data_IF_618420354734
#
_entry.id   IF_618420354734
#
_cell.length_a   1.000
_cell.length_b   1.000
_cell.length_c   1.000
_cell.angle_alpha   90.00
_cell.angle_beta   90.00
_cell.angle_gamma   90.00
#
_symmetry.space_group_name_H-M   'P 1'
#
loop_
_entity.id
_entity.type
_entity.pdbx_description
1 polymer ?
#
# COMPACT_ATOMS: atom_id res chain seq x y z
N UNK A 1 -25.80 46.52 -20.87
CA UNK A 1 -26.17 45.28 -21.52
C UNK A 1 -25.22 44.21 -20.66
N UNK A 2 -25.39 43.39 -20.37
CA UNK A 2 -24.43 42.08 -20.31
C UNK A 2 -23.07 41.80 -19.42
N UNK A 3 -23.34 42.24 -18.14
CA UNK A 3 -23.03 40.67 -17.01
C UNK A 3 -22.16 39.70 -17.81
N UNK A 4 -20.72 40.30 -17.64
CA UNK A 4 -19.71 38.97 -17.81
C UNK A 4 -19.78 38.22 -16.62
N UNK A 5 -20.28 36.68 -16.09
CA UNK A 5 -19.86 36.08 -15.39
C UNK A 5 -18.44 35.74 -15.09
N UNK A 6 -18.01 35.68 -14.39
CA UNK A 6 -16.58 35.46 -14.15
C UNK A 6 -17.08 34.07 -13.39
N UNK A 7 -16.95 33.04 -14.20
CA UNK A 7 -16.89 31.48 -14.34
C UNK A 7 -15.50 31.00 -13.12
N UNK A 8 -16.04 30.74 -11.91
CA UNK A 8 -15.51 29.80 -11.14
C UNK A 8 -14.52 29.12 -11.21
N UNK A 9 -12.56 29.26 -11.31
CA UNK A 9 -12.04 28.00 -11.67
C UNK A 9 -12.48 27.12 -10.48
N UNK A 10 -13.35 25.96 -10.78
CA UNK A 10 -13.34 24.71 -9.76
C UNK A 10 -12.40 24.11 -9.50
N UNK A 11 -11.72 24.21 -8.56
CA UNK A 11 -10.76 23.31 -7.71
C UNK A 11 -11.29 22.07 -7.81
N UNK A 12 -10.54 21.43 -8.77
CA UNK A 12 -10.89 19.77 -9.18
C UNK A 12 -10.03 19.55 -8.09
N UNK A 13 -10.43 18.92 -7.23
CA UNK A 13 -10.01 17.92 -5.94
C UNK A 13 -9.92 16.71 -6.70
N UNK A 14 -8.83 16.67 -7.33
CA UNK A 14 -8.30 15.55 -8.19
C UNK A 14 -7.89 14.52 -7.11
N UNK A 15 -8.96 13.42 -6.88
CA UNK A 15 -8.74 12.56 -5.81
C UNK A 15 -6.66 12.13 -5.94
N UNK A 16 -6.56 12.62 -4.58
CA UNK A 16 -5.30 12.43 -4.49
C UNK A 16 -5.70 10.48 -4.02
N UNK A 17 -6.21 9.51 -5.34
CA UNK A 17 -5.36 8.30 -5.03
C UNK A 17 -4.19 8.03 -4.62
N UNK A 18 -3.86 7.54 -3.49
CA UNK A 18 -2.52 7.73 -3.14
C UNK A 18 -2.28 6.70 -4.05
N UNK A 19 -1.17 6.75 -5.06
CA UNK A 19 -0.18 5.97 -5.47
C UNK A 19 0.29 4.90 -4.95
N UNK A 20 0.07 3.64 -5.39
CA UNK A 20 0.90 1.86 -4.48
C UNK A 20 2.32 2.48 -4.51
N UNK A 21 2.76 2.70 -3.16
CA UNK A 21 4.67 2.95 -3.29
C UNK A 21 5.37 1.71 -3.82
N UNK A 22 6.24 1.99 -4.56
CA UNK A 22 7.37 0.75 -4.89
C UNK A 22 7.63 0.57 -3.76
N UNK A 23 7.83 -0.88 -3.16
CA UNK A 23 8.61 -1.88 -2.48
C UNK A 23 9.98 -2.68 -2.87
N UNK A 24 10.82 -2.44 -2.72
CA UNK A 24 12.02 -2.81 -2.82
C UNK A 24 12.03 -4.44 -2.17
N UNK A 25 11.82 -4.47 -1.00
CA UNK A 25 11.26 -5.50 -0.24
C UNK A 25 10.28 -5.56 0.43
N UNK A 26 9.37 -7.00 0.10
CA UNK A 26 7.93 -6.69 0.60
C UNK A 26 8.32 -7.30 1.87
N UNK A 27 9.17 -7.85 2.27
CA UNK A 27 9.37 -8.52 3.90
C UNK A 27 9.46 -7.67 4.66
N UNK A 28 10.98 -6.37 4.27
CA UNK A 28 11.00 -5.62 4.81
C UNK A 28 10.34 -4.38 4.13
N UNK A 29 8.97 -3.35 4.55
CA UNK A 29 8.19 -3.12 3.73
C UNK A 29 8.85 -1.43 4.26
N UNK A 30 9.75 -0.35 3.51
CA UNK A 30 9.79 0.89 4.37
C UNK A 30 9.00 1.78 3.21
N UNK A 31 8.25 2.80 3.80
CA UNK A 31 7.52 4.01 3.18
C UNK A 31 7.93 5.12 3.38
N UNK A 32 8.25 5.81 2.74
CA UNK A 32 9.46 7.29 2.97
C UNK A 32 10.18 7.16 4.56
N UNK A 33 11.06 6.22 4.20
CA UNK A 33 11.94 5.81 5.10
C UNK A 33 11.30 5.80 6.43
N UNK A 34 10.17 5.34 6.64
CA UNK A 34 9.15 4.45 7.28
C UNK A 34 9.26 3.28 7.26
N UNK A 35 9.41 2.33 8.83
CA UNK A 35 9.01 0.67 8.46
C UNK A 35 7.29 0.68 8.45
N UNK A 36 6.91 -0.06 7.63
CA UNK A 36 5.77 -0.36 7.89
C UNK A 36 5.31 -1.80 7.86
N UNK A 37 4.32 -2.39 8.42
CA UNK A 37 4.06 -3.92 8.35
C UNK A 37 3.71 -4.22 7.03
N UNK A 38 3.56 -5.75 6.91
CA UNK A 38 3.04 -6.08 5.41
C UNK A 38 0.82 -5.74 5.35
N UNK A 39 0.84 -6.16 6.11
CA UNK A 39 -0.69 -5.91 6.56
C UNK A 39 -1.35 -4.15 6.62
N UNK A 40 -0.68 -3.43 7.36
CA UNK A 40 -0.71 -1.92 7.35
C UNK A 40 -0.24 -1.73 6.11
N UNK A 41 0.90 -1.79 5.04
CA UNK A 41 0.66 -1.50 3.72
C UNK A 41 -0.57 -1.82 3.31
N UNK A 42 -1.13 -3.35 2.77
CA UNK A 42 -2.15 -3.70 1.73
C UNK A 42 -3.28 -2.65 2.26
N UNK A 43 -3.69 -2.54 3.71
CA UNK A 43 -4.95 -2.27 4.20
C UNK A 43 -4.20 -0.03 3.74
N UNK A 44 -3.64 0.20 3.81
CA UNK A 44 -2.94 1.75 3.26
C UNK A 44 -3.30 1.85 1.95
N UNK A 45 -2.98 1.23 1.36
CA UNK A 45 -2.36 1.37 -0.33
C UNK A 45 -2.94 0.24 -1.36
N UNK A 46 -3.33 -1.09 -0.56
CA UNK A 46 -3.85 -1.89 -1.95
C UNK A 46 -5.00 -2.02 -1.57
N UNK A 47 -6.23 -1.69 -1.28
CA UNK A 47 -7.59 -1.18 -0.78
C UNK A 47 -8.13 -1.10 -2.48
N UNK A 48 -8.57 -1.56 -3.42
CA UNK A 48 -9.17 -1.50 -4.46
C UNK A 48 -7.97 -1.46 -5.63
N UNK A 49 -6.85 -1.53 -5.06
CA UNK A 49 -5.54 -2.00 -5.98
C UNK A 49 -5.06 -3.24 -5.91
N UNK A 50 -5.90 -4.55 -5.86
CA UNK A 50 -5.22 -5.66 -5.69
C UNK A 50 -4.44 -5.46 -7.23
N UNK A 51 -5.05 -5.46 -8.27
CA UNK A 51 -4.08 -5.53 -9.51
C UNK A 51 -2.65 -5.26 -9.71
N UNK A 52 -2.59 -4.47 -8.64
CA UNK A 52 -1.52 -3.62 -8.98
C UNK A 52 0.08 -5.02 -8.15
N UNK A 53 0.53 -4.64 -9.43
CA UNK A 53 2.01 -5.79 -9.14
C UNK A 53 2.36 -5.65 -7.61
N UNK A 54 2.78 -4.62 -6.89
CA UNK A 54 3.41 -4.31 -6.10
C UNK A 54 2.49 -4.95 -4.38
N UNK A 55 1.42 -5.01 -4.73
CA UNK A 55 0.21 -4.89 -3.82
C UNK A 55 0.12 -7.18 -3.94
N UNK A 56 0.14 -7.26 -5.48
CA UNK A 56 0.76 -9.03 -5.05
C UNK A 56 2.04 -9.34 -4.14
N UNK A 57 2.96 -8.80 -5.08
CA UNK A 57 3.66 -9.33 -4.37
C UNK A 57 4.01 -9.28 -3.14
N UNK A 58 3.44 -7.98 -2.13
CA UNK A 58 3.26 -8.01 -0.74
C UNK A 58 2.68 -9.09 -0.16
N UNK A 59 1.15 -9.04 -0.50
CA UNK A 59 0.58 -9.90 -0.17
C UNK A 59 1.04 -11.58 -0.55
N UNK A 60 1.70 -11.23 -1.01
CA UNK A 60 2.32 -13.23 -1.33
C UNK A 60 3.83 -13.33 0.00
N UNK A 61 4.20 -12.41 -0.13
CA UNK A 61 4.93 -12.87 1.42
C UNK A 61 4.60 -12.09 2.56
N UNK A 62 3.64 -11.58 2.67
CA UNK A 62 2.30 -11.74 3.69
C UNK A 62 2.12 -13.71 4.15
N UNK A 63 1.24 -13.98 2.63
CA UNK A 63 0.97 -15.37 2.99
C UNK A 63 2.19 -16.10 3.48
N UNK A 64 3.32 -16.41 2.37
CA UNK A 64 4.68 -16.86 2.88
C UNK A 64 4.94 -17.10 4.21
N UNK A 65 5.19 -15.90 4.68
CA UNK A 65 5.33 -15.73 6.22
C UNK A 65 4.09 -16.33 7.25
N UNK A 66 3.10 -16.38 6.62
CA UNK A 66 1.93 -17.36 7.72
C UNK A 66 2.23 -18.51 7.72
N UNK A 67 2.41 -18.90 6.03
CA UNK A 67 2.61 -20.42 6.07
C UNK A 67 3.89 -21.14 6.78
N UNK A 68 5.50 -20.25 6.50
CA UNK A 68 6.53 -20.57 7.16
C UNK A 68 6.27 -20.70 8.55
N UNK A 69 5.43 -19.80 9.40
CA UNK A 69 5.53 -20.02 10.72
C UNK A 69 4.27 -20.99 11.19
N UNK A 70 3.55 -21.27 10.34
CA UNK A 70 2.97 -22.46 10.52
C UNK A 70 3.31 -23.80 10.35
N UNK A 71 4.18 -23.89 9.41
CA UNK A 71 5.03 -25.11 8.87
C UNK A 71 6.35 -25.03 9.89
N UNK A 72 7.52 -24.11 10.59
CA UNK A 72 8.11 -24.53 11.46
C UNK A 72 7.46 -23.16 12.53
N UNK A 73 6.86 -23.73 13.41
CA UNK A 73 6.32 -22.81 14.87
C UNK A 73 7.49 -22.79 15.68
N UNK A 74 9.16 -23.09 15.94
CA UNK A 74 9.89 -23.31 16.34
C UNK A 74 11.15 -22.47 15.69
N UNK A 75 10.74 -22.21 14.63
CA UNK A 75 11.66 -20.99 14.43
C UNK A 75 11.78 -19.50 14.90
N UNK A 76 10.51 -19.14 15.14
CA UNK A 76 10.55 -18.00 15.93
C UNK A 76 11.09 -17.87 16.96
N UNK A 77 11.29 -19.30 18.12
CA UNK A 77 11.46 -19.55 19.25
C UNK A 77 13.43 -19.05 19.69
N UNK A 78 14.08 -19.15 18.87
CA UNK A 78 15.12 -19.20 18.51
C UNK A 78 15.90 -17.82 18.53
N UNK A 79 15.08 -16.74 19.27
CA UNK A 79 15.99 -15.53 20.07
C UNK A 79 15.31 -15.01 20.89
#
# INVERSE_FOLDING_TARGET
MIRASWLLPGIFVLACEREVPQVDDPHNIVVNGKEMSQAAFLDKYCIRKENHPTCSEVLNAATQNMIDRVRNPNEGRMN
#
